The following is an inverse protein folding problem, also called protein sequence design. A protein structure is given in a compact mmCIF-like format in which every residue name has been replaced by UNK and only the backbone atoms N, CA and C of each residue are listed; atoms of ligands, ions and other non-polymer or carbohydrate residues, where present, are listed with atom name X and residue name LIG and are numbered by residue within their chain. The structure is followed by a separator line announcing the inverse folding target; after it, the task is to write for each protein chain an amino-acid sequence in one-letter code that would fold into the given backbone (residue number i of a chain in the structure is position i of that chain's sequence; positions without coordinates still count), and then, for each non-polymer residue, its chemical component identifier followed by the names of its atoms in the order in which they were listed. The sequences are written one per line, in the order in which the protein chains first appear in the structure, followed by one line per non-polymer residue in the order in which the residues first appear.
data_IF_825372190941
#
_entry.id   IF_825372190941
#
_cell.length_a   1.000
_cell.length_b   1.000
_cell.length_c   1.000
_cell.angle_alpha   90.00
_cell.angle_beta   90.00
_cell.angle_gamma   90.00
#
_symmetry.space_group_name_H-M   'P 1'
#
loop_
_entity.id
_entity.type
_entity.pdbx_description
1 polymer ?
#
# COMPACT_ATOMS: atom_id res chain seq x y z
N UNK A 1 -14.85 17.31 8.95
CA UNK A 1 -14.79 16.94 7.87
C UNK A 1 -12.94 16.33 7.16
N UNK A 2 -12.26 15.38 8.16
CA UNK A 2 -11.23 14.93 8.02
C UNK A 2 -9.97 14.87 6.53
N UNK A 3 -8.96 15.85 6.60
CA UNK A 3 -8.36 15.34 5.14
C UNK A 3 -7.66 13.65 4.93
N UNK A 4 -8.11 13.18 4.10
CA UNK A 4 -8.31 12.21 3.61
C UNK A 4 -6.72 11.28 3.92
N UNK A 5 -5.62 11.62 4.81
CA UNK A 5 -4.02 11.59 4.85
C UNK A 5 -4.03 10.20 4.77
N UNK A 6 -4.36 9.07 4.44
CA UNK A 6 -3.96 7.74 3.80
C UNK A 6 -4.03 6.67 5.14
N UNK A 7 -5.04 6.72 5.82
CA UNK A 7 -5.19 5.99 7.05
C UNK A 7 -3.78 5.83 8.02
N UNK A 8 -3.86 4.75 8.34
CA UNK A 8 -2.96 4.03 9.63
C UNK A 8 -1.89 3.18 8.56
N UNK A 9 -0.45 2.91 8.29
CA UNK A 9 0.67 2.59 7.97
C UNK A 9 0.94 1.10 9.02
N UNK A 10 0.74 1.12 9.81
CA UNK A 10 0.75 -0.11 11.16
C UNK A 10 -0.46 -0.50 12.04
N UNK A 11 -0.61 -1.59 12.58
CA UNK A 11 -1.88 -1.98 13.52
C UNK A 11 -1.47 -1.13 14.72
N UNK A 12 -2.74 -0.78 15.22
CA UNK A 12 -2.65 -0.83 16.69
C UNK A 12 -4.19 -1.46 16.97
N UNK A 13 -3.79 -2.28 18.18
CA UNK A 13 -4.73 -2.73 18.99
C UNK A 13 -4.99 -2.15 19.77
N UNK A 14 -6.11 -1.37 19.69
CA UNK A 14 -7.28 -0.45 20.54
C UNK A 14 -8.12 -1.03 21.22
N UNK A 15 -8.41 -1.52 22.48
CA UNK A 15 -9.29 -1.75 23.09
C UNK A 15 -10.24 -0.43 23.77
N UNK A 16 -11.77 -0.54 23.29
CA UNK A 16 -12.17 0.45 23.82
C UNK A 16 -13.23 -0.23 24.50
N UNK A 17 -13.72 0.62 25.40
CA UNK A 17 -14.55 0.18 26.11
C UNK A 17 -15.81 0.87 26.31
N UNK A 18 -17.27 -0.13 25.64
CA UNK A 18 -18.20 0.81 26.13
C UNK A 18 -18.60 0.75 27.56
N UNK A 19 -19.18 1.96 27.88
CA UNK A 19 -19.73 2.11 29.37
C UNK A 19 -20.12 1.28 30.14
N UNK A 20 -20.44 -0.11 29.96
CA UNK A 20 -20.53 -1.84 30.23
C UNK A 20 -19.72 -2.48 30.24
N UNK A 21 -18.38 -1.84 29.71
CA UNK A 21 -17.11 -2.81 30.35
C UNK A 21 -16.97 -4.04 28.82
N UNK A 22 -18.01 -4.08 28.31
CA UNK A 22 -17.12 -4.73 27.08
C UNK A 22 -16.35 -4.20 25.60
N UNK A 23 -15.98 -4.74 25.07
CA UNK A 23 -14.75 -4.69 24.21
C UNK A 23 -15.86 -3.92 22.94
N UNK A 24 -15.42 -3.32 22.71
CA UNK A 24 -15.98 -2.72 21.01
C UNK A 24 -15.18 -2.63 20.34
N UNK A 25 -15.33 -4.00 19.61
CA UNK A 25 -14.12 -4.32 18.08
C UNK A 25 -13.95 -3.50 17.08
N UNK A 26 -13.26 -2.74 17.48
CA UNK A 26 -12.62 -1.57 16.26
C UNK A 26 -11.59 -2.38 15.42
N UNK A 27 -11.67 -2.57 14.62
CA UNK A 27 -10.96 -3.36 13.55
C UNK A 27 -10.93 -2.33 12.52
N UNK A 28 -9.27 -0.99 12.86
CA UNK A 28 -9.35 -0.70 11.52
C UNK A 28 -8.36 -1.84 11.02
N UNK A 29 -8.47 -2.17 10.13
CA UNK A 29 -7.92 -3.47 9.19
C UNK A 29 -6.51 -2.78 8.93
N UNK A 30 -6.25 -2.14 8.98
CA UNK A 30 -4.28 -1.87 8.92
C UNK A 30 -3.99 -1.97 7.24
N UNK A 31 -2.96 -2.08 7.00
CA UNK A 31 -2.67 -2.24 5.26
C UNK A 31 -3.15 -3.85 4.73
N UNK A 32 -3.36 -3.99 3.99
CA UNK A 32 -3.60 -5.67 3.01
C UNK A 32 -2.13 -6.09 2.73
N UNK A 33 -2.33 -7.17 2.56
CA UNK A 33 -1.29 -7.97 1.93
C UNK A 33 -0.76 -7.62 0.65
N UNK A 34 -1.59 -7.53 -0.12
CA UNK A 34 -1.25 -6.72 -1.18
C UNK A 34 -0.54 -5.32 -1.16
N UNK A 35 -0.56 -4.45 -0.46
CA UNK A 35 -0.36 -3.11 -0.05
C UNK A 35 1.36 -3.45 0.61
N UNK A 36 1.50 -4.26 1.49
CA UNK A 36 2.69 -4.78 1.95
C UNK A 36 3.47 -4.98 0.77
N UNK A 37 2.74 -5.95 -0.21
CA UNK A 37 4.08 -6.41 -1.75
C UNK A 37 4.14 -5.12 -2.04
N UNK A 38 3.27 -4.50 -2.91
CA UNK A 38 3.13 -3.11 -3.21
C UNK A 38 4.43 -2.04 -2.68
N UNK A 39 4.47 -1.93 -1.62
CA UNK A 39 5.17 -1.45 -0.67
C UNK A 39 6.78 -1.60 -0.87
N UNK A 40 6.42 -2.78 -0.95
CA UNK A 40 8.16 -3.36 -1.21
C UNK A 40 8.67 -3.35 -2.55
N UNK A 41 7.18 -3.50 -3.75
CA UNK A 41 7.77 -3.22 -4.88
C UNK A 41 8.10 -1.83 -5.43
N UNK A 42 7.65 -1.16 -5.17
CA UNK A 42 7.87 0.59 -4.67
C UNK A 42 9.02 1.01 -5.35
N UNK A 43 10.30 0.97 -4.38
CA UNK A 43 11.34 0.92 -4.58
C UNK A 43 12.24 0.99 -5.77
N UNK A 44 12.00 -0.32 -6.23
CA UNK A 44 12.16 -1.09 -7.66
C UNK A 44 11.62 -0.33 -8.30
N UNK A 45 10.09 -0.65 -9.17
CA UNK A 45 9.49 0.33 -9.66
C UNK A 45 10.09 1.76 -9.74
N UNK A 46 10.27 2.43 -8.51
CA UNK A 46 11.03 3.68 -9.03
C UNK A 46 12.37 4.01 -9.45
N UNK A 47 13.18 2.79 -8.88
CA UNK A 47 14.77 3.01 -9.82
C UNK A 47 14.50 3.12 -11.24
N UNK A 48 13.66 1.69 -11.81
CA UNK A 48 13.36 1.83 -13.23
C UNK A 48 13.14 2.97 -13.80
N UNK A 49 12.18 3.34 -13.08
CA UNK A 49 11.79 5.00 -13.53
C UNK A 49 12.81 5.95 -13.46
N UNK A 50 13.24 6.17 -12.59
CA UNK A 50 14.75 7.01 -13.15
C UNK A 50 15.74 6.53 -13.91
N UNK A 51 16.10 5.27 -14.40
CA UNK A 51 17.07 5.23 -15.49
C UNK A 51 16.18 5.25 -16.87
N UNK A 52 14.84 5.34 -17.08
CA UNK A 52 13.99 5.71 -18.02
C UNK A 52 14.08 7.09 -18.05
N UNK A 53 13.84 7.84 -16.75
CA UNK A 53 13.26 9.43 -17.47
C UNK A 53 15.00 9.98 -17.04
N UNK A 54 16.33 9.37 -17.61
CA UNK A 54 17.77 9.87 -17.61
C UNK A 54 17.97 10.39 -18.83
N UNK A 55 17.09 9.61 -20.02
CA UNK A 55 17.11 9.55 -21.63
C UNK A 55 16.22 10.22 -21.86
N UNK A 56 14.47 9.91 -21.48
CA UNK A 56 13.71 10.58 -22.18
C UNK A 56 13.08 11.44 -21.12
N UNK A 57 13.64 11.98 -20.00
CA UNK A 57 13.03 13.06 -19.16
C UNK A 57 11.67 12.91 -18.28
N UNK A 58 11.51 13.28 -17.47
CA UNK A 58 10.38 13.23 -16.78
C UNK A 58 8.95 13.69 -17.24
N UNK A 59 8.54 12.34 -17.61
CA UNK A 59 6.75 12.56 -17.76
C UNK A 59 5.67 13.11 -16.46
N UNK A 60 4.95 13.84 -16.97
CA UNK A 60 3.93 14.42 -16.13
C UNK A 60 3.25 12.92 -15.80
N UNK A 61 2.46 12.94 -14.44
CA UNK A 61 1.80 11.81 -13.80
C UNK A 61 2.72 10.56 -13.36
N UNK A 62 3.94 10.62 -14.18
CA UNK A 62 5.06 9.44 -13.97
C UNK A 62 4.85 8.65 -12.31
N UNK A 63 4.32 9.18 -11.44
CA UNK A 63 4.60 8.73 -10.20
C UNK A 63 3.31 7.70 -9.97
N UNK A 64 1.92 7.97 -10.80
CA UNK A 64 1.02 7.37 -11.12
C UNK A 64 1.50 6.13 -11.58
N UNK A 65 2.21 6.29 -12.47
CA UNK A 65 2.53 4.65 -13.79
C UNK A 65 3.45 3.85 -12.54
N UNK A 66 4.45 4.66 -11.60
CA UNK A 66 5.23 3.73 -10.63
C UNK A 66 4.70 3.24 -9.46
N UNK A 67 3.30 3.88 -9.25
CA UNK A 67 2.44 3.12 -8.36
C UNK A 67 1.89 1.92 -8.83
N UNK A 68 1.46 2.58 -9.94
CA UNK A 68 0.57 1.13 -10.77
C UNK A 68 1.61 -0.33 -10.72
N UNK A 69 2.51 -0.15 -11.35
CA UNK A 69 3.25 -0.84 -11.49
C UNK A 69 3.71 -1.83 -10.12
N UNK A 70 3.68 -1.37 -8.83
CA UNK A 70 4.14 -1.89 -7.98
C UNK A 70 3.20 -2.49 -7.38
N UNK A 71 1.81 -2.06 -7.33
CA UNK A 71 0.48 -2.62 -7.21
C UNK A 71 0.52 -4.42 -8.42
N UNK A 72 0.76 -3.85 -9.60
CA UNK A 72 0.59 -5.07 -10.70
C UNK A 72 1.72 -6.28 -9.98
N UNK A 73 2.99 -5.56 -9.76
CA UNK A 73 3.42 -6.77 -8.77
C UNK A 73 3.14 -7.73 -7.83
N UNK A 74 2.62 -6.82 -7.12
CA UNK A 74 2.05 -7.04 -5.73
C UNK A 74 0.58 -8.26 -6.29
N UNK A 75 0.00 -7.60 -7.38
CA UNK A 75 -0.70 -8.95 -8.15
C UNK A 75 -0.32 -10.12 -8.48
N UNK A 76 0.81 -10.05 -9.05
CA UNK A 76 1.68 -10.88 -9.84
C UNK A 76 2.43 -11.75 -8.36
N UNK A 77 2.42 -11.73 -7.59
CA UNK A 77 2.79 -12.12 -6.09
C UNK A 77 1.68 -13.21 -5.64
N UNK A 78 0.66 -11.78 -5.44
CA UNK A 78 -0.75 -12.81 -4.59
C UNK A 78 -1.26 -13.87 -5.84
N UNK A 79 -1.16 -13.76 -7.18
CA UNK A 79 -1.63 -15.15 -7.77
C UNK A 79 -0.75 -16.33 -7.97
N UNK A 80 0.72 -15.82 -7.96
CA UNK A 80 1.51 -17.15 -7.84
C UNK A 80 1.47 -17.79 -6.12
N UNK A 81 1.00 -16.94 -5.13
CA UNK A 81 0.85 -17.48 -3.98
C UNK A 81 -0.54 -18.82 -4.44
N UNK A 82 -1.61 -18.57 -5.33
CA UNK A 82 -2.81 -19.39 -4.82
C UNK A 82 -2.75 -20.23 -6.00
N UNK A 83 -1.31 -20.48 -6.95
CA UNK A 83 -1.41 -21.11 -8.12
C UNK A 83 -0.46 -22.42 -7.33
N UNK A 84 -0.62 -22.65 -5.90
CA UNK A 84 0.52 -23.55 -4.80
C UNK A 84 -0.35 -24.31 -4.53
#
# INVERSE_FOLDING_TARGET
MGKETGGQAFPRQQWEYDGQNNVLQYQEEGMTLRDYFAAKALGLCFAQYLNHAEVEGFQDGWRDGVAADAYQMADAMLHAREAT
#
